data_IF_028929991791
#
_entry.id   IF_028929991791
#
_cell.length_a   1.000
_cell.length_b   1.000
_cell.length_c   1.000
_cell.angle_alpha   90.00
_cell.angle_beta   90.00
_cell.angle_gamma   90.00
#
_symmetry.space_group_name_H-M   'P 1'
#
loop_
_entity.id
_entity.type
_entity.pdbx_description
1 polymer ?
#
# COMPACT_ATOMS: atom_id res chain seq x y z
N UNK A 1 2.20 -6.00 -5.12
CA UNK A 1 3.35 -4.75 -6.28
C UNK A 1 3.06 -3.38 -6.08
N UNK A 2 1.57 -3.12 -6.20
CA UNK A 2 0.94 -1.92 -5.92
C UNK A 2 0.50 -1.18 -4.55
N UNK A 3 0.64 -2.08 -3.77
CA UNK A 3 0.73 -1.46 -1.89
C UNK A 3 1.84 -0.85 -1.88
N UNK A 4 3.29 -1.89 -1.81
CA UNK A 4 4.51 -1.92 -1.87
C UNK A 4 5.07 0.08 -2.40
N UNK A 5 4.60 -0.13 -3.81
CA UNK A 5 5.05 1.68 -4.57
C UNK A 5 4.45 2.11 -4.20
N UNK A 6 3.26 2.23 -3.94
CA UNK A 6 2.56 2.80 -3.21
C UNK A 6 3.12 3.90 -1.96
N UNK A 7 3.07 2.67 -0.82
CA UNK A 7 3.78 3.23 -0.16
C UNK A 7 5.26 3.74 0.06
N UNK A 8 6.39 3.32 -1.04
CA UNK A 8 7.31 4.15 -1.06
C UNK A 8 7.21 5.15 -1.81
N UNK A 9 6.26 5.49 -2.67
CA UNK A 9 6.19 6.80 -3.23
C UNK A 9 5.51 7.94 -2.12
N UNK A 10 4.78 7.80 -1.00
CA UNK A 10 4.67 8.21 -0.02
C UNK A 10 6.01 8.53 0.85
N UNK A 11 6.92 7.58 0.73
CA UNK A 11 8.06 8.00 1.80
C UNK A 11 8.97 8.76 0.56
N UNK A 12 8.80 8.68 -0.45
CA UNK A 12 9.66 9.71 -1.16
C UNK A 12 9.44 11.38 -1.34
N UNK A 13 8.06 11.28 -1.19
CA UNK A 13 7.42 12.46 -0.72
C UNK A 13 7.84 13.59 0.22
N UNK A 14 8.03 12.80 1.30
CA UNK A 14 8.49 13.30 2.14
C UNK A 14 10.11 13.23 2.60
N UNK A 15 11.03 12.27 1.86
CA UNK A 15 12.06 12.40 1.67
C UNK A 15 12.57 11.67 0.56
N UNK A 16 12.76 12.33 0.01
CA UNK A 16 13.41 12.76 -1.68
C UNK A 16 14.60 11.19 -1.54
N UNK A 17 15.69 10.96 -0.92
CA UNK A 17 16.86 10.26 -0.63
C UNK A 17 16.58 8.56 -0.54
N UNK A 18 14.70 8.55 -0.07
CA UNK A 18 14.23 7.09 0.54
C UNK A 18 14.69 6.22 -0.73
N UNK A 19 14.90 5.24 -0.64
CA UNK A 19 15.30 3.43 -1.23
C UNK A 19 14.31 2.57 -0.02
N UNK A 20 13.88 1.42 -0.93
CA UNK A 20 13.55 0.30 -0.44
C UNK A 20 13.93 -0.33 -0.68
N UNK A 21 13.75 -1.62 0.10
CA UNK A 21 14.02 -2.95 -0.14
C UNK A 21 13.12 -4.00 0.56
N UNK A 22 12.68 -5.02 -0.63
CA UNK A 22 11.52 -5.97 -0.69
C UNK A 22 12.47 -7.62 -0.61
N UNK A 23 11.67 -7.99 0.28
CA UNK A 23 11.74 -9.79 0.61
C UNK A 23 10.41 -9.94 0.52
N UNK A 24 9.98 -11.01 -0.51
CA UNK A 24 8.61 -11.82 -0.65
C UNK A 24 9.28 -13.08 0.41
N UNK A 25 8.18 -13.62 0.89
CA UNK A 25 7.31 -14.27 1.87
C UNK A 25 7.38 -15.58 1.23
N UNK A 26 6.12 -15.32 0.08
CA UNK A 26 5.72 -16.58 -0.89
C UNK A 26 4.09 -17.08 0.15
N UNK A 27 4.08 -16.16 1.00
CA UNK A 27 2.67 -16.43 1.88
C UNK A 27 2.04 -15.50 2.58
N UNK A 28 1.08 -15.29 2.85
CA UNK A 28 0.35 -14.35 3.46
C UNK A 28 0.80 -14.52 5.03
N UNK A 29 0.95 -15.40 5.70
CA UNK A 29 1.20 -15.86 6.91
C UNK A 29 1.57 -16.80 6.90
N UNK A 30 3.02 -16.90 7.21
CA UNK A 30 4.47 -17.68 8.06
C UNK A 30 5.33 -16.57 8.80
N UNK A 31 5.01 -16.88 10.21
CA UNK A 31 5.48 -16.16 11.14
C UNK A 31 6.98 -16.40 11.19
N UNK A 32 7.29 -17.60 10.49
CA UNK A 32 8.83 -17.87 10.76
C UNK A 32 9.53 -17.25 9.64
N UNK A 33 9.48 -17.34 8.32
CA UNK A 33 10.17 -16.77 6.93
C UNK A 33 9.83 -15.27 6.98
N UNK A 34 8.59 -14.92 7.85
CA UNK A 34 8.12 -12.99 8.14
C UNK A 34 8.98 -12.59 9.49
N UNK A 35 9.53 -13.17 10.10
CA UNK A 35 10.14 -12.98 11.47
C UNK A 35 12.05 -12.95 10.97
N UNK A 36 12.07 -13.71 10.05
CA UNK A 36 13.53 -13.61 9.49
C UNK A 36 13.76 -12.82 8.31
N UNK A 37 12.63 -12.62 7.48
CA UNK A 37 12.74 -11.45 6.36
C UNK A 37 12.66 -10.07 7.14
N UNK A 38 11.68 -9.76 8.13
CA UNK A 38 11.76 -8.60 8.37
C UNK A 38 13.61 -8.30 9.50
N UNK A 39 13.91 -9.02 10.07
CA UNK A 39 15.42 -9.52 10.69
C UNK A 39 16.44 -9.05 10.10
N UNK A 40 15.73 -9.96 8.39
CA UNK A 40 17.61 -9.60 7.38
C UNK A 40 17.08 -8.11 6.82
N UNK A 41 16.05 -7.51 6.52
CA UNK A 41 15.72 -6.29 6.46
C UNK A 41 16.47 -5.31 7.30
N UNK A 42 16.39 -5.40 8.39
CA UNK A 42 17.35 -4.25 9.68
C UNK A 42 18.46 -4.45 9.42
N UNK A 43 19.04 -5.32 9.48
CA UNK A 43 20.58 -6.38 9.28
C UNK A 43 21.30 -5.43 7.98
N UNK A 44 20.36 -5.33 7.51
CA UNK A 44 20.59 -4.76 6.03
C UNK A 44 20.56 -2.76 6.35
N UNK A 45 20.17 -2.75 6.83
CA UNK A 45 19.73 -1.07 7.72
C UNK A 45 18.82 -0.45 7.15
N UNK A 46 17.71 -1.19 6.71
CA UNK A 46 16.48 -0.84 6.94
C UNK A 46 16.03 -0.08 8.14
N UNK A 47 15.07 0.88 8.14
CA UNK A 47 15.13 1.76 9.71
C UNK A 47 13.60 1.49 9.78
N UNK A 48 12.79 1.79 8.83
CA UNK A 48 11.21 1.33 9.08
C UNK A 48 11.33 -0.49 8.39
N UNK A 49 9.98 -0.81 8.78
CA UNK A 49 9.57 -2.02 8.44
C UNK A 49 8.23 -1.67 7.86
N UNK A 50 7.86 -2.45 6.84
CA UNK A 50 6.37 -2.42 6.56
C UNK A 50 5.73 -3.75 5.91
N UNK A 51 4.75 -4.29 5.96
CA UNK A 51 4.27 -5.38 5.95
C UNK A 51 2.90 -5.51 4.98
N UNK A 52 2.89 -6.36 4.69
CA UNK A 52 1.21 -6.99 3.46
C UNK A 52 0.95 -8.32 4.27
N UNK A 53 1.42 -8.74 5.13
CA UNK A 53 1.03 -10.22 5.38
C UNK A 53 0.36 -10.05 6.96
N UNK A 54 -0.44 -11.31 7.22
CA UNK A 54 -1.76 -11.08 7.85
C UNK A 54 -1.02 -11.37 9.64
N UNK A 55 0.01 -11.36 9.88
CA UNK A 55 0.84 -11.90 11.18
C UNK A 55 1.27 -10.54 12.34
N UNK A 56 1.81 -10.39 13.23
CA UNK A 56 2.20 -9.57 14.12
C UNK A 56 3.74 -9.62 13.73
N UNK A 57 4.30 -10.90 13.80
CA UNK A 57 6.18 -11.04 13.61
C UNK A 57 6.36 -9.93 12.97
N UNK A 58 6.20 -9.35 12.06
CA UNK A 58 7.30 -8.42 11.41
C UNK A 58 7.29 -7.09 12.90
N UNK A 59 6.18 -6.31 13.04
CA UNK A 59 6.07 -5.77 13.82
C UNK A 59 7.02 -5.99 15.26
N UNK A 60 6.85 -7.09 15.76
CA UNK A 60 7.28 -7.17 16.93
C UNK A 60 9.01 -7.43 16.65
N UNK A 61 9.52 -7.95 15.49
CA UNK A 61 11.05 -8.38 15.18
C UNK A 61 11.52 -6.68 14.65
N UNK A 62 10.70 -5.75 14.09
CA UNK A 62 11.55 -4.73 13.84
C UNK A 62 11.64 -3.73 15.05
N UNK A 63 10.79 -4.09 16.17
CA UNK A 63 10.72 -3.43 17.37
C UNK A 63 11.85 -3.84 18.39
N UNK A 64 12.16 -5.24 18.48
CA UNK A 64 13.33 -6.12 18.77
C UNK A 64 14.81 -5.48 18.19
N UNK A 65 14.81 -5.26 16.91
CA UNK A 65 15.53 -4.65 16.38
C UNK A 65 16.45 -2.99 16.30
N UNK A 66 15.17 -2.21 16.84
CA UNK A 66 15.17 -1.13 17.25
C UNK A 66 15.04 -0.47 16.08
N UNK A 67 14.12 -1.11 15.46
CA UNK A 67 13.45 -0.03 13.75
C UNK A 67 12.32 0.09 14.33
N UNK A 68 11.89 1.31 13.35
CA UNK A 68 10.60 1.68 13.44
C UNK A 68 8.92 0.40 12.58
N UNK A 69 8.31 0.58 11.85
CA UNK A 69 6.74 -0.45 11.85
C UNK A 69 5.82 0.56 11.18
N UNK A 70 5.43 0.18 10.41
CA UNK A 70 4.02 0.15 9.78
C UNK A 70 3.10 -0.99 8.84
N UNK A 71 1.65 -0.76 10.06
CA UNK A 71 0.92 -2.00 9.94
C UNK A 71 0.34 -1.98 8.35
N UNK A 72 -0.57 -3.22 8.33
CA UNK A 72 -1.11 -3.23 7.17
C UNK A 72 -2.58 -4.02 7.50
N UNK A 73 -4.13 -3.45 7.80
CA UNK A 73 -5.44 -4.17 7.94
C UNK A 73 -5.24 -3.95 9.61
N UNK A 74 -4.23 -4.19 10.19
CA UNK A 74 -4.33 -4.11 11.59
C UNK A 74 -3.47 -2.78 12.73
N UNK A 75 -4.16 -2.71 13.81
CA UNK A 75 -3.25 -1.78 14.29
C UNK A 75 -2.54 -2.54 15.35
N UNK A 76 -0.70 -2.71 15.25
CA UNK A 76 0.16 -3.34 15.70
C UNK A 76 0.66 -2.67 17.19
N UNK A 77 0.13 -1.56 17.02
CA UNK A 77 0.71 -0.90 18.34
C UNK A 77 0.28 -1.66 19.70
N UNK A 78 -0.26 -2.52 19.73
CA UNK A 78 -0.74 -3.48 20.95
C UNK A 78 0.51 -4.75 20.95
N UNK A 79 1.01 -4.51 20.16
CA UNK A 79 2.00 -5.88 20.09
C UNK A 79 3.60 -5.58 20.12
N UNK A 80 3.63 -3.92 19.14
CA UNK A 80 4.76 -3.59 18.87
C UNK A 80 4.96 -2.16 19.52
N UNK A 81 4.76 -1.63 20.45
CA UNK A 81 4.29 -0.12 21.01
C UNK A 81 5.88 0.80 20.81
N UNK A 82 6.91 0.42 20.62
CA UNK A 82 8.19 1.19 20.39
C UNK A 82 8.37 1.10 19.14
N UNK A 83 7.91 0.46 18.31
CA UNK A 83 7.60 0.21 16.76
C UNK A 83 6.71 0.85 15.98
N UNK A 84 6.06 0.26 16.51
CA UNK A 84 4.77 0.54 15.50
C UNK A 84 3.86 2.00 15.16
N UNK A 85 4.13 2.92 13.83
CA UNK A 85 4.04 3.94 14.02
C UNK A 85 2.11 4.11 13.84
N UNK A 86 2.04 3.39 13.17
CA UNK A 86 0.67 4.05 12.32
C UNK A 86 0.23 2.67 11.66
N UNK A 87 -0.96 2.31 10.84
CA UNK A 87 -1.07 1.36 9.50
C UNK A 87 -2.17 1.78 8.57
N UNK A 88 -2.31 1.13 7.81
CA UNK A 88 -3.61 1.35 7.06
C UNK A 88 -4.31 0.00 6.75
N UNK A 89 -5.50 -0.01 7.04
CA UNK A 89 -6.57 -0.54 6.66
C UNK A 89 -7.80 -0.36 5.91
N UNK A 90 -8.54 -1.61 5.43
CA UNK A 90 -9.69 -1.41 4.71
C UNK A 90 -10.53 -1.57 5.23
N UNK A 91 -11.52 -1.13 5.19
CA UNK A 91 -12.73 -1.00 5.74
C UNK A 91 -14.29 -1.03 5.10
N UNK A 92 -14.51 -2.21 4.88
CA UNK A 92 -15.60 -3.13 4.61
C UNK A 92 -17.32 -2.08 4.57
N UNK A 93 -17.33 -1.37 5.82
CA UNK A 93 -18.80 -0.90 5.77
C UNK A 93 -19.32 -0.31 4.36
N UNK A 94 -18.64 0.20 3.66
CA UNK A 94 -18.96 0.97 2.62
C UNK A 94 -19.77 -0.09 2.22
N UNK A 95 -18.96 -0.84 1.24
CA UNK A 95 -19.63 -1.64 0.79
C UNK A 95 -20.88 -2.75 0.69
N UNK A 96 -20.39 -3.01 2.67
CA UNK A 96 -22.02 -3.64 2.69
C UNK A 96 -22.92 -3.07 3.14
N UNK A 97 -22.73 -1.77 3.35
CA UNK A 97 -23.86 -0.80 3.23
C UNK A 97 -24.71 -0.74 1.76
N UNK A 98 -23.37 -0.32 0.99
CA UNK A 98 -23.82 -0.38 -0.28
C UNK A 98 -24.93 -1.78 -0.84
N UNK A 99 -24.28 -2.97 -0.59
CA UNK A 99 -24.92 -3.94 -1.11
C UNK A 99 -26.10 -4.62 -0.42
N UNK A 100 -26.25 -4.48 0.70
CA UNK A 100 -27.49 -4.59 1.23
C UNK A 100 -28.50 -3.45 1.18
N UNK A 101 -28.54 -2.20 1.07
CA UNK A 101 -29.38 -1.55 0.36
C UNK A 101 -29.74 -1.86 -0.89
N UNK A 102 -28.92 -1.99 -1.95
CA UNK A 102 -29.41 -2.07 -3.16
C UNK A 102 -30.21 -3.52 -3.21
N UNK A 103 -29.80 -4.89 -1.98
CA UNK A 103 -30.57 -6.10 -2.32
C UNK A 103 -31.86 -5.43 -1.57
N UNK A 104 -32.07 -4.92 -0.50
CA UNK A 104 -33.61 -4.10 0.02
C UNK A 104 -34.42 -3.63 -0.80
N UNK A 105 -33.45 -2.76 -1.69
CA UNK A 105 -34.32 -2.22 -2.49
C UNK A 105 -35.12 -3.02 -3.81
N UNK A 106 -34.10 -4.16 -3.98
CA UNK A 106 -34.68 -4.99 -4.99
C UNK A 106 -33.86 -4.96 -6.33
N UNK A 107 -32.60 -3.49 -5.91
CA UNK A 107 -31.87 -3.52 -7.32
C UNK A 107 -30.33 -4.15 -7.58
N UNK A 108 -30.07 -4.64 -8.31
CA UNK A 108 -28.71 -5.09 -8.71
C UNK A 108 -27.53 -4.04 -8.09
N UNK A 109 -26.73 -4.08 -7.60
CA UNK A 109 -24.87 -4.11 -7.21
C UNK A 109 -24.19 -4.45 -8.24
N UNK A 110 -22.80 -3.60 -8.40
CA UNK A 110 -21.92 -3.87 -9.15
C UNK A 110 -21.22 -5.15 -8.39
N UNK A 111 -20.45 -6.12 -9.29
CA UNK A 111 -19.76 -7.38 -8.72
C UNK A 111 -18.35 -7.00 -8.91
N UNK A 112 -17.74 -5.89 -9.24
CA UNK A 112 -16.35 -5.34 -9.16
C UNK A 112 -16.93 -3.56 -8.59
N UNK A 113 -16.38 -3.48 -7.14
CA UNK A 113 -16.75 -2.86 -6.44
C UNK A 113 -14.83 -1.99 -6.18
N UNK A 114 -14.68 -0.39 -6.49
CA UNK A 114 -13.66 -0.06 -5.62
C UNK A 114 -14.10 1.06 -4.98
N UNK A 115 -13.84 1.13 -3.64
CA UNK A 115 -13.44 2.31 -2.86
C UNK A 115 -12.04 2.92 -2.54
N UNK A 116 -12.52 4.02 -2.19
CA UNK A 116 -11.19 4.86 -2.01
C UNK A 116 -11.31 5.46 -0.66
N UNK A 117 -10.38 6.63 -0.09
CA UNK A 117 -10.21 7.19 0.68
C UNK A 117 -11.52 8.23 1.08
N UNK A 118 -11.89 8.18 -0.55
CA UNK A 118 -13.49 9.60 -0.22
C UNK A 118 -14.32 8.86 0.27
N UNK A 119 -14.61 7.75 0.33
CA UNK A 119 -16.04 6.89 0.60
C UNK A 119 -15.77 6.01 1.94
N UNK A 120 -14.49 6.16 2.72
CA UNK A 120 -13.92 5.51 4.00
C UNK A 120 -13.88 4.86 3.84
N UNK A 121 -13.70 3.61 2.25
CA UNK A 121 -12.92 2.18 2.62
C UNK A 121 -11.93 1.84 2.69
N UNK A 122 -10.83 2.74 2.54
CA UNK A 122 -9.50 3.17 3.17
C UNK A 122 -9.22 4.06 4.42
N UNK A 123 -8.47 3.71 5.83
CA UNK A 123 -8.48 4.23 6.53
C UNK A 123 -7.38 3.66 7.09
N UNK A 124 -7.03 4.69 7.93
CA UNK A 124 -5.53 4.75 9.09
C UNK A 124 -6.21 4.13 10.51
N UNK A 125 -4.64 3.37 10.91
CA UNK A 125 -5.38 3.15 12.28
C UNK A 125 -4.80 4.24 12.91
N UNK A 126 -5.01 4.43 14.30
CA UNK A 126 -4.86 5.60 15.35
C UNK A 126 -2.94 5.24 14.80
N UNK A 127 -2.92 6.69 14.81
CA UNK A 127 -1.37 7.36 15.05
C UNK A 127 -0.67 6.72 16.73
N UNK A 128 0.19 6.13 16.84
CA UNK A 128 0.80 6.40 18.29
C UNK A 128 2.17 7.42 17.87
N UNK A 129 1.09 8.36 18.81
CA UNK A 129 1.85 9.75 19.42
C UNK A 129 3.18 9.48 20.05
N UNK A 130 3.41 8.79 20.68
CA UNK A 130 4.59 8.19 21.70
C UNK A 130 6.24 8.28 20.54
N UNK A 131 5.58 7.68 19.71
CA UNK A 131 6.84 7.54 18.61
C UNK A 131 6.86 8.10 17.77
N UNK A 132 5.76 8.87 17.02
CA UNK A 132 5.60 9.78 15.52
C UNK A 132 6.48 11.02 16.08
N UNK A 133 7.06 11.21 14.51
CA UNK A 133 8.67 12.35 14.69
C UNK A 133 7.11 13.83 14.74
N UNK A 134 7.63 14.73 15.00
CA UNK A 134 6.71 16.24 15.40
C UNK A 134 6.61 16.38 13.79
N UNK A 135 5.02 16.89 13.92
CA UNK A 135 4.01 16.97 12.93
C UNK A 135 3.71 16.06 11.87
N UNK A 136 3.86 15.05 11.94
CA UNK A 136 3.34 13.44 11.45
C UNK A 136 1.90 13.72 11.87
N UNK A 137 1.08 14.06 12.36
CA UNK A 137 -0.28 14.18 12.38
C UNK A 137 -0.66 15.41 11.75
N UNK A 138 -0.20 16.43 11.05
CA UNK A 138 -0.55 17.49 10.76
C UNK A 138 0.03 16.86 9.17
N UNK A 139 1.09 16.36 8.99
CA UNK A 139 1.02 15.91 7.62
C UNK A 139 0.41 15.12 6.95
N UNK A 140 0.13 13.34 7.98
CA UNK A 140 -1.29 12.67 7.80
C UNK A 140 -2.55 13.33 7.38
N UNK A 141 -2.93 14.34 8.27
CA UNK A 141 -4.35 15.33 8.05
C UNK A 141 -4.13 16.31 6.51
N UNK A 142 -3.17 17.09 5.58
CA UNK A 142 -2.61 16.95 4.65
C UNK A 142 -3.07 16.10 3.37
N UNK A 143 -2.23 14.99 3.63
CA UNK A 143 -2.36 13.40 2.49
C UNK A 143 -3.59 13.28 2.56
N UNK A 144 -4.56 12.91 3.85
CA UNK A 144 -5.66 12.62 3.90
C UNK A 144 -6.56 13.21 3.22
N UNK A 145 -6.45 14.67 3.04
CA UNK A 145 -7.63 15.51 2.67
C UNK A 145 -7.21 15.30 0.80
N UNK A 146 -5.90 15.51 0.27
CA UNK A 146 -5.57 15.37 -0.91
C UNK A 146 -5.74 14.26 -1.70
N UNK A 147 -6.27 13.37 -0.47
CA UNK A 147 -6.32 11.54 -1.20
C UNK A 147 -8.14 11.76 -1.47
N UNK A 148 -9.04 12.60 -0.08
CA UNK A 148 -10.10 12.32 -0.43
C UNK A 148 -10.69 13.25 -1.69
N UNK A 149 -9.89 14.60 -1.91
CA UNK A 149 -10.45 15.10 -2.99
C UNK A 149 -9.76 15.08 -4.07
N UNK A 150 -8.92 14.01 -4.23
CA UNK A 150 -8.27 13.76 -5.53
C UNK A 150 -7.51 14.70 -6.04
N UNK A 151 -6.91 15.45 -5.59
CA UNK A 151 -5.47 16.35 -5.76
C UNK A 151 -4.61 15.59 -5.67
N UNK A 152 -4.05 14.34 -4.24
CA UNK A 152 -2.86 13.46 -4.72
C UNK A 152 -3.18 12.39 -6.12
N UNK A 153 -2.54 12.48 -6.79
CA UNK A 153 -2.59 11.24 -7.37
C UNK A 153 -1.35 10.61 -7.07
N UNK A 154 -1.62 9.10 -6.29
CA UNK A 154 -0.39 8.30 -5.99
C UNK A 154 0.56 7.63 -7.10
N UNK A 155 0.29 7.62 -8.37
CA UNK A 155 0.83 6.99 -9.33
C UNK A 155 1.16 8.07 -10.18
N UNK A 156 1.32 9.39 -10.20
CA UNK A 156 1.71 10.66 -10.91
C UNK A 156 3.31 10.28 -11.41
N UNK A 157 3.18 9.78 -12.57
CA UNK A 157 4.40 9.00 -13.53
C UNK A 157 4.90 10.24 -13.38
N UNK A 158 5.34 11.67 -13.06
CA UNK A 158 6.51 12.75 -12.95
C UNK A 158 7.13 12.10 -11.36
N UNK A 159 6.38 11.31 -10.92
CA UNK A 159 7.13 11.49 -9.20
C UNK A 159 7.98 9.89 -9.37
N UNK A 160 8.26 9.46 -10.51
CA UNK A 160 9.17 8.16 -10.38
C UNK A 160 9.55 7.46 -11.65
N UNK A 161 10.59 7.10 -12.05
CA UNK A 161 11.11 6.70 -13.03
C UNK A 161 10.90 4.90 -12.97
N UNK A 162 11.06 4.11 -14.62
CA UNK A 162 11.46 3.04 -14.85
C UNK A 162 12.55 2.67 -15.60
N UNK A 163 13.72 2.26 -15.15
CA UNK A 163 14.52 1.64 -15.45
C UNK A 163 15.23 3.66 -15.99
N UNK A 164 15.56 4.56 -15.41
CA UNK A 164 15.67 5.94 -15.68
C UNK A 164 14.75 6.69 -16.56
N UNK A 165 13.69 6.06 -17.04
CA UNK A 165 12.82 6.74 -17.90
C UNK A 165 10.92 7.32 -17.30
N UNK A 166 10.77 8.24 -17.79
CA UNK A 166 9.20 8.37 -16.99
C UNK A 166 8.05 7.44 -17.63
N UNK A 167 7.40 6.69 -17.15
CA UNK A 167 6.24 6.00 -17.54
C UNK A 167 5.13 6.80 -18.43
N UNK A 168 5.38 6.35 -19.69
CA UNK A 168 4.49 6.90 -20.93
C UNK A 168 3.59 6.29 -21.33
N UNK A 169 3.34 4.56 -21.11
CA UNK A 169 2.38 3.95 -21.14
C UNK A 169 2.49 2.37 -20.53
N UNK A 170 1.73 1.78 -20.20
CA UNK A 170 1.82 0.85 -19.76
C UNK A 170 0.32 0.05 -19.74
N UNK A 171 0.02 -1.42 -20.01
CA UNK A 171 -1.16 -1.80 -20.40
C UNK A 171 -2.20 -2.18 -19.24
N UNK A 172 -3.23 -2.14 -18.58
CA UNK A 172 -4.01 -3.13 -17.40
C UNK A 172 -4.03 -4.46 -17.87
N UNK A 173 -4.00 -5.21 -16.74
CA UNK A 173 -3.55 -6.99 -16.85
C UNK A 173 -4.58 -7.38 -16.61
N UNK A 174 -5.10 -8.39 -17.66
CA UNK A 174 -6.28 -9.32 -17.40
C UNK A 174 -7.72 -8.32 -16.75
N UNK A 175 -8.42 -7.46 -16.68
CA UNK A 175 -9.43 -6.49 -16.22
C UNK A 175 -10.77 -7.04 -16.42
N UNK A 176 -11.23 -8.17 -17.49
CA UNK A 176 -12.16 -9.00 -17.86
C UNK A 176 -12.04 -10.75 -17.15
N UNK A 177 -10.80 -10.93 -16.97
CA UNK A 177 -10.62 -12.29 -16.03
C UNK A 177 -10.72 -13.66 -16.89
N UNK A 178 -10.64 -12.64 -17.87
CA UNK A 178 -10.33 -14.28 -19.16
C UNK A 178 -8.51 -15.00 -19.57
N UNK A 179 -8.12 -14.34 -18.52
CA UNK A 179 -6.04 -14.55 -18.82
C UNK A 179 -5.55 -14.23 -19.71
N UNK A 180 -5.86 -13.57 -20.36
CA UNK A 180 -5.53 -12.85 -21.28
C UNK A 180 -4.95 -11.39 -21.28
N UNK A 181 -4.17 -10.84 -21.82
CA UNK A 181 -3.41 -9.95 -21.45
C UNK A 181 -4.34 -8.56 -22.27
N UNK A 182 -4.72 -7.83 -21.42
CA UNK A 182 -5.44 -6.51 -22.07
C UNK A 182 -4.65 -5.80 -22.80
N UNK A 183 -5.10 -4.93 -23.79
CA UNK A 183 -4.41 -3.68 -24.73
C UNK A 183 -5.10 -2.21 -23.61
N UNK A 184 -6.06 -2.30 -22.74
CA UNK A 184 -6.49 -0.95 -22.04
C UNK A 184 -5.22 -0.26 -21.31
N UNK A 185 -4.76 1.00 -22.19
CA UNK A 185 -3.89 1.98 -21.85
C UNK A 185 -4.08 2.36 -20.11
N UNK A 186 -3.48 1.73 -19.08
CA UNK A 186 -3.66 2.52 -17.79
C UNK A 186 -3.16 3.50 -17.39
N UNK A 187 -1.74 4.32 -18.52
CA UNK A 187 -1.07 5.57 -18.43
C UNK A 187 -1.72 6.70 -19.07
N UNK A 188 -2.90 7.28 -18.47
CA UNK A 188 -3.80 8.50 -18.96
C UNK A 188 -3.16 9.86 -17.91
N UNK A 189 -3.91 11.20 -18.34
CA UNK A 189 -3.97 12.27 -17.49
C UNK A 189 -2.66 12.26 -16.59
N UNK A 190 -1.82 12.36 -16.89
CA UNK A 190 -0.20 12.16 -16.28
C UNK A 190 -0.12 10.96 -14.85
N UNK A 191 -1.00 10.20 -14.54
CA UNK A 191 -0.74 8.90 -13.71
C UNK A 191 -1.35 7.74 -14.37
N UNK A 192 -0.72 6.62 -13.54
CA UNK A 192 -0.99 5.21 -13.82
C UNK A 192 -2.28 4.99 -12.93
N UNK A 193 -3.48 4.46 -13.78
CA UNK A 193 -4.84 4.52 -13.25
C UNK A 193 -4.71 2.85 -12.78
N UNK A 194 -4.42 2.80 -11.56
CA UNK A 194 -4.45 1.04 -11.21
C UNK A 194 -5.64 0.05 -10.68
N UNK A 195 -6.62 0.84 -10.67
CA UNK A 195 -7.93 0.09 -10.41
C UNK A 195 -9.16 0.89 -11.39
N UNK A 196 -8.31 1.70 -12.29
CA UNK A 196 -9.68 1.94 -13.31
C UNK A 196 -10.52 1.17 -14.18
N UNK A 197 -10.22 -0.09 -14.79
CA UNK A 197 -10.74 -0.72 -15.42
C UNK A 197 -11.22 -2.12 -14.73
N UNK A 198 -10.77 -1.99 -13.35
CA UNK A 198 -11.05 -3.26 -12.37
C UNK A 198 -10.57 -3.26 -10.67
N UNK A 199 -11.05 -3.46 -9.56
CA UNK A 199 -11.63 -2.47 -8.51
C UNK A 199 -9.77 -3.63 -8.20
N UNK A 200 -9.36 -5.13 -8.52
CA UNK A 200 -8.19 -5.42 -7.89
C UNK A 200 -6.50 -4.76 -8.24
N UNK A 201 -6.18 -4.18 -8.11
CA UNK A 201 -4.59 -3.62 -8.16
C UNK A 201 -3.94 -4.30 -9.22
N UNK A 202 -3.75 -3.51 -10.72
CA UNK A 202 -3.03 -4.61 -11.71
C UNK A 202 -1.84 -3.37 -11.85
N UNK A 203 -0.82 -2.41 -10.69
CA UNK A 203 0.27 -2.36 -11.08
C UNK A 203 1.34 -3.20 -11.16
N UNK A 204 2.26 -3.51 -11.63
CA UNK A 204 3.22 -4.94 -11.63
C UNK A 204 4.63 -4.04 -12.01
N UNK A 205 4.55 -2.97 -11.90
CA UNK A 205 5.89 -2.77 -12.62
C UNK A 205 6.74 -2.36 -11.75
N UNK A 206 8.44 -2.87 -11.70
CA UNK A 206 9.12 -2.35 -10.33
C UNK A 206 9.90 -1.24 -10.75
N UNK A 207 10.11 0.01 -10.18
CA UNK A 207 10.12 1.94 -10.20
C UNK A 207 11.33 2.02 -9.55
N UNK A 208 12.40 2.26 -10.14
CA UNK A 208 13.60 3.36 -9.56
C UNK A 208 13.57 3.55 -7.81
N UNK A 209 14.36 2.97 -7.13
CA UNK A 209 14.58 3.21 -5.86
C UNK A 209 14.24 1.99 -4.87
N UNK A 210 13.44 1.25 -5.58
CA UNK A 210 12.70 -0.67 -5.07
C UNK A 210 14.00 -1.62 -5.26
N UNK A 211 13.82 -2.37 -4.71
CA UNK A 211 15.80 -3.07 -4.39
C UNK A 211 14.33 -5.27 -4.38
N UNK A 212 14.74 -5.25 -5.48
CA UNK A 212 13.66 -6.37 -4.85
C UNK A 212 14.77 -7.89 -4.60
N UNK A 213 14.68 -8.24 -3.03
CA UNK A 213 15.81 -8.89 -2.91
C UNK A 213 15.93 -10.41 -3.25
N UNK A 214 14.57 -10.88 -3.12
CA UNK A 214 14.19 -12.24 -4.40
C UNK A 214 13.19 -12.13 -5.45
N UNK A 215 12.45 -13.06 -5.96
CA UNK A 215 11.14 -12.79 -6.61
C UNK A 215 10.03 -13.18 -5.55
N UNK A 216 9.12 -12.57 -6.52
CA UNK A 216 7.64 -13.09 -5.68
C UNK A 216 7.28 -14.02 -6.37
N UNK A 217 7.69 -15.21 -7.06
CA UNK A 217 7.31 -16.15 -7.69
C UNK A 217 8.26 -17.13 -7.98
#
# INVERSE_FOLDING_TARGET
ISGMTSYFLGARSVCPSATMKVQFVGSWSDATEESNAASALCDLGCKIISQHSDNTTPATMAQSKGAFHTGYNNDMTGVAPEASIIGCRIDWTPYFVYAIEAVANGEEFSQDYCGSYADGSVVLTPLNEEIAAPGTAEKLAEVEAGLADGSIQVFDTSTFTVNGETLTSAFALDTDGDYTADSEEAVFDGAFHESYFQSAPYFTIQIDGIEWLNSAY
#
